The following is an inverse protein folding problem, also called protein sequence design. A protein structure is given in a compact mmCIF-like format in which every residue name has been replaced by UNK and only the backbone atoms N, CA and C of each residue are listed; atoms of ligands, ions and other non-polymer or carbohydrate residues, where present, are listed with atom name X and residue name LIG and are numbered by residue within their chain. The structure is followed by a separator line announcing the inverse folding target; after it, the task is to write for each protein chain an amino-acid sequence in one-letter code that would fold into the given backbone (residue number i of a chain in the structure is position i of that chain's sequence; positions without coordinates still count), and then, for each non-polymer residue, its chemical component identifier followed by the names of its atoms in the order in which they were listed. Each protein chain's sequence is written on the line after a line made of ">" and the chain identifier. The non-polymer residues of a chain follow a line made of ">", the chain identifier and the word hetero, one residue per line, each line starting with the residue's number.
data_IF_634569622249
#
_entry.id   IF_634569622249
#
_cell.length_a   1.000
_cell.length_b   1.000
_cell.length_c   1.000
_cell.angle_alpha   90.00
_cell.angle_beta   90.00
_cell.angle_gamma   90.00
#
_symmetry.space_group_name_H-M   'P 1'
#
loop_
_entity.id
_entity.type
_entity.pdbx_description
1 polymer ?
#
# COMPACT_ATOMS: atom_id res chain seq x y z
N UNK A 1 9.49 24.40 -4.93
CA UNK A 1 10.14 23.86 -5.37
C UNK A 1 9.89 22.57 -5.75
N UNK A 2 10.40 22.10 -7.68
CA UNK A 2 9.75 20.95 -7.69
C UNK A 2 10.56 20.09 -6.97
N UNK A 3 11.66 19.90 -6.63
CA UNK A 3 12.56 18.59 -6.18
C UNK A 3 11.95 18.12 -4.54
N UNK A 4 11.39 19.57 -3.78
CA UNK A 4 11.36 18.99 -2.68
C UNK A 4 9.93 18.85 -2.60
N UNK A 5 8.73 19.10 -3.33
CA UNK A 5 7.78 18.10 -3.52
C UNK A 5 7.83 16.67 -3.86
N UNK A 6 8.44 16.36 -4.96
CA UNK A 6 9.28 15.09 -5.31
C UNK A 6 9.42 14.09 -4.15
N UNK A 7 10.80 14.65 -3.22
CA UNK A 7 10.83 14.28 -1.67
C UNK A 7 9.85 13.79 -1.11
N UNK A 8 9.21 14.57 -0.57
CA UNK A 8 7.91 14.31 -0.05
C UNK A 8 6.92 13.39 -0.42
N UNK A 9 6.96 13.44 -2.25
CA UNK A 9 5.71 12.29 -2.59
C UNK A 9 6.75 10.80 -2.29
N UNK A 10 8.12 10.94 -2.06
CA UNK A 10 8.77 9.58 -2.37
C UNK A 10 8.93 9.15 -1.13
N UNK A 11 8.81 9.83 0.30
CA UNK A 11 8.64 9.56 1.60
C UNK A 11 6.95 8.97 1.92
N UNK A 12 6.29 9.94 1.20
CA UNK A 12 4.77 9.14 1.61
C UNK A 12 5.04 7.72 0.87
N UNK A 13 5.27 7.50 -0.09
CA UNK A 13 5.24 6.33 -1.16
C UNK A 13 6.13 5.37 -0.45
N UNK A 14 7.04 5.49 0.44
CA UNK A 14 7.77 4.71 0.92
C UNK A 14 7.16 4.21 2.27
N UNK A 15 6.55 4.91 3.28
CA UNK A 15 5.30 5.00 3.87
C UNK A 15 4.45 4.28 3.57
N UNK A 16 3.87 4.33 2.57
CA UNK A 16 2.48 3.75 2.42
C UNK A 16 2.69 2.14 1.70
N UNK A 17 4.09 1.63 0.62
CA UNK A 17 4.56 0.83 0.56
C UNK A 17 4.66 -0.22 2.12
N UNK A 18 5.62 0.27 3.17
CA UNK A 18 5.58 -0.25 4.06
C UNK A 18 4.34 -0.69 4.70
N UNK A 19 3.71 0.25 5.02
CA UNK A 19 2.02 -0.22 5.39
C UNK A 19 1.48 -1.47 4.72
N UNK A 20 1.74 -1.28 2.97
CA UNK A 20 0.98 -2.44 2.61
C UNK A 20 1.53 -4.02 2.67
N UNK A 21 3.06 -3.70 2.92
CA UNK A 21 3.91 -5.41 3.11
C UNK A 21 3.16 -5.91 4.33
N UNK A 22 3.03 -4.87 5.30
CA UNK A 22 2.55 -4.92 7.22
C UNK A 22 1.55 -5.54 6.53
N UNK A 23 0.65 -4.68 6.17
CA UNK A 23 -1.11 -5.83 5.93
C UNK A 23 -0.84 -6.81 5.05
N UNK A 24 -0.05 -6.67 4.15
CA UNK A 24 -0.29 -8.43 3.31
C UNK A 24 0.49 -9.29 4.35
N UNK A 25 1.69 -9.31 5.31
CA UNK A 25 2.55 -9.95 6.14
C UNK A 25 1.22 -10.34 7.18
N UNK A 26 0.87 -9.66 7.28
CA UNK A 26 -0.57 -9.91 8.49
C UNK A 26 -2.16 -10.40 7.81
N UNK A 27 -2.25 -10.03 6.84
CA UNK A 27 -3.26 -11.46 6.33
C UNK A 27 -2.64 -12.45 6.00
N UNK A 28 -1.63 -12.84 5.19
CA UNK A 28 -0.87 -13.97 5.33
C UNK A 28 -0.79 -14.85 6.49
N UNK A 29 -0.49 -14.32 7.77
CA UNK A 29 -0.47 -14.80 9.07
C UNK A 29 -2.08 -15.26 9.48
N UNK A 30 -2.91 -14.56 9.11
CA UNK A 30 -4.08 -14.57 9.78
C UNK A 30 -4.88 -15.89 8.80
N UNK A 31 -4.62 -16.13 7.46
CA UNK A 31 -4.95 -17.04 6.66
C UNK A 31 -4.44 -18.11 6.87
N UNK A 32 -3.00 -18.26 7.67
CA UNK A 32 -2.18 -19.23 7.87
C UNK A 32 -2.89 -20.26 9.37
N UNK A 33 -4.15 -19.26 9.87
CA UNK A 33 -4.14 -20.10 11.44
C UNK A 33 -4.83 -21.25 10.92
N UNK A 34 -5.09 -21.79 12.39
CA UNK A 34 -6.20 -22.82 12.25
C UNK A 34 -7.89 -22.39 12.09
N UNK A 35 -7.82 -21.07 13.09
CA UNK A 35 -9.25 -20.69 12.91
C UNK A 35 -9.02 -18.82 12.59
N UNK A 36 -9.43 -18.96 11.41
CA UNK A 36 -9.03 -17.53 10.65
C UNK A 36 -10.37 -16.32 11.09
N UNK A 37 -10.35 -15.86 11.51
CA UNK A 37 -11.96 -14.43 11.71
C UNK A 37 -11.73 -13.83 10.20
N UNK A 38 -12.68 -14.28 9.74
CA UNK A 38 -12.56 -14.16 8.11
C UNK A 38 -13.18 -12.72 7.83
N UNK A 39 -14.25 -11.96 8.74
CA UNK A 39 -14.94 -10.48 8.64
C UNK A 39 -13.39 -9.80 9.03
N UNK A 40 -11.97 -10.39 9.73
CA UNK A 40 -11.09 -9.25 10.12
C UNK A 40 -10.46 -9.37 8.78
N UNK A 41 -9.84 -10.42 8.32
CA UNK A 41 -9.56 -10.60 7.12
C UNK A 41 -9.95 -9.99 5.97
N UNK A 42 -11.16 -9.87 5.38
CA UNK A 42 -11.92 -8.91 4.72
C UNK A 42 -11.77 -7.64 4.75
N UNK A 43 -11.67 -7.17 5.97
CA UNK A 43 -11.13 -5.84 6.46
C UNK A 43 -9.78 -4.99 5.38
N UNK A 44 -8.86 -6.40 6.05
CA UNK A 44 -7.39 -6.34 5.88
C UNK A 44 -7.35 -5.83 4.25
N UNK A 45 -7.74 -6.90 3.61
CA UNK A 45 -7.55 -6.93 1.96
C UNK A 45 -8.34 -5.88 1.62
N UNK A 46 -9.77 -5.21 2.29
CA UNK A 46 -10.14 -3.98 1.79
C UNK A 46 -8.94 -2.76 2.20
N UNK A 47 -8.17 -2.71 2.94
CA UNK A 47 -7.27 -1.70 3.36
C UNK A 47 -6.18 -1.43 2.82
N UNK A 48 -5.67 -3.05 2.10
CA UNK A 48 -5.03 -3.69 1.54
C UNK A 48 -4.63 -2.46 0.09
N UNK A 49 -6.56 -2.74 -0.52
CA UNK A 49 -6.64 -2.26 -1.63
C UNK A 49 -6.51 -0.93 -1.39
N UNK A 50 -6.91 0.03 -0.40
CA UNK A 50 -7.18 1.12 -0.66
C UNK A 50 -6.08 1.89 -0.77
N UNK A 51 -4.92 0.86 -0.06
CA UNK A 51 -2.78 1.27 0.10
C UNK A 51 -2.60 1.42 -1.44
N UNK A 52 -2.98 0.61 -2.16
CA UNK A 52 -2.12 0.29 -3.50
C UNK A 52 -2.68 1.02 -4.24
N UNK A 53 -4.17 1.60 -4.21
CA UNK A 53 -5.04 2.67 -5.46
C UNK A 53 -3.66 4.12 -4.95
N UNK A 54 -3.93 4.53 -3.33
CA UNK A 54 -3.21 5.40 -3.01
C UNK A 54 -1.58 5.57 -3.66
N UNK A 55 -1.03 3.93 -3.32
CA UNK A 55 0.66 3.99 -3.92
C UNK A 55 0.10 4.16 -5.47
N UNK A 56 -0.43 4.08 -6.21
CA UNK A 56 -0.64 4.05 -7.97
C UNK A 56 -0.68 5.43 -7.94
N UNK A 57 -1.54 6.06 -7.20
CA UNK A 57 -1.62 7.08 -7.66
C UNK A 57 -0.60 7.99 -7.11
N UNK A 58 -0.01 7.88 -6.08
CA UNK A 58 1.23 9.20 -6.10
C UNK A 58 2.81 8.72 -7.11
N UNK A 59 2.23 7.42 -7.29
CA UNK A 59 3.76 6.85 -8.33
C UNK A 59 3.31 7.50 -9.96
N UNK A 60 2.12 7.57 -10.15
CA UNK A 60 1.78 8.64 -11.38
C UNK A 60 2.32 10.07 -11.35
N UNK A 61 2.06 10.21 -10.30
CA UNK A 61 2.32 11.84 -10.25
C UNK A 61 4.21 11.72 -9.90
N UNK A 62 4.38 10.53 -9.40
CA UNK A 62 6.28 10.87 -9.47
C UNK A 62 6.81 10.75 -10.91
N UNK A 63 6.03 9.52 -11.52
CA UNK A 63 6.48 8.87 -12.35
C UNK A 63 5.69 9.37 -14.01
N UNK A 64 5.12 9.99 -14.20
CA UNK A 64 4.30 10.27 -15.20
C UNK A 64 4.62 10.07 -16.65
N UNK A 65 5.91 9.47 -16.79
CA UNK A 65 6.05 8.89 -18.01
C UNK A 65 6.03 7.51 -18.04
N UNK A 66 5.88 6.48 -17.23
CA UNK A 66 5.77 5.13 -17.26
C UNK A 66 4.30 4.94 -17.69
N UNK A 67 4.38 5.09 -18.77
CA UNK A 67 3.15 4.63 -19.26
C UNK A 67 3.51 3.26 -20.50
N UNK A 68 2.82 1.97 -19.96
CA UNK A 68 3.24 0.93 -20.45
C UNK A 68 2.34 0.78 -22.02
#
# INVERSE_FOLDING_TARGET
>A
MTSTKHAELRELLNALKAEHRDLDSEIIALESAAITDQLLVKRLKKRKLALKDRIIAIEDQLFPDIIA
#
